data_IF_385749840024
#
_entry.id   IF_385749840024
#
_cell.length_a   1.000
_cell.length_b   1.000
_cell.length_c   1.000
_cell.angle_alpha   90.00
_cell.angle_beta   90.00
_cell.angle_gamma   90.00
#
_symmetry.space_group_name_H-M   'P 1'
#
loop_
_entity.id
_entity.type
_entity.pdbx_description
1 polymer ?
#
# COMPACT_ATOMS: atom_id res chain seq x y z
N UNK A 1 12.77 22.39 52.08
CA UNK A 1 13.75 21.60 51.81
C UNK A 1 13.75 19.65 52.02
N UNK A 2 13.42 19.15 51.25
CA UNK A 2 14.55 18.30 50.79
C UNK A 2 14.26 17.14 51.20
N UNK A 3 13.39 16.24 50.52
CA UNK A 3 13.88 14.91 49.53
C UNK A 3 14.83 13.78 50.08
N UNK A 4 14.21 13.16 49.49
CA UNK A 4 14.79 11.33 49.14
C UNK A 4 13.91 10.49 48.93
N UNK A 5 13.67 10.46 47.56
CA UNK A 5 14.54 9.27 46.54
C UNK A 5 14.80 7.90 47.24
N UNK A 6 14.95 6.96 47.17
CA UNK A 6 14.30 5.86 45.00
C UNK A 6 14.51 4.38 45.62
N UNK A 7 14.06 3.58 44.95
CA UNK A 7 14.72 2.29 44.77
C UNK A 7 13.41 1.22 43.88
N UNK A 8 13.46 2.03 43.01
CA UNK A 8 12.71 0.88 41.87
C UNK A 8 13.92 -0.08 41.35
N UNK A 9 13.86 -0.83 41.72
CA UNK A 9 15.01 -2.20 41.10
C UNK A 9 15.02 -2.33 39.18
N UNK A 10 15.79 -1.84 39.15
CA UNK A 10 15.79 -1.88 37.57
C UNK A 10 16.27 -3.77 37.35
N UNK A 11 14.85 -4.33 36.28
CA UNK A 11 14.99 -5.52 35.54
C UNK A 11 15.74 -5.05 33.99
N UNK A 12 17.03 -5.05 33.53
CA UNK A 12 17.91 -4.69 32.57
C UNK A 12 17.51 -6.19 31.77
N UNK A 13 15.99 -6.22 31.22
CA UNK A 13 15.66 -7.26 29.87
C UNK A 13 16.38 -6.32 28.66
N UNK A 14 17.61 -6.93 28.43
CA UNK A 14 17.95 -7.15 26.95
C UNK A 14 16.62 -6.82 25.50
N UNK A 15 16.29 -5.57 24.72
CA UNK A 15 16.09 -5.55 24.23
C UNK A 15 16.54 -5.90 22.81
N UNK A 16 16.41 -6.91 22.26
CA UNK A 16 16.97 -7.19 20.98
C UNK A 16 16.15 -6.60 20.09
N UNK A 17 16.78 -5.99 19.24
CA UNK A 17 16.73 -5.11 17.66
C UNK A 17 15.25 -6.00 17.41
N UNK A 18 14.13 -5.42 16.87
CA UNK A 18 12.70 -6.08 16.41
C UNK A 18 13.12 -6.69 14.91
N UNK A 19 13.07 -7.74 14.86
CA UNK A 19 13.63 -8.62 13.24
C UNK A 19 12.68 -8.64 12.66
N UNK A 20 11.11 -7.47 12.82
CA UNK A 20 9.87 -7.90 11.85
C UNK A 20 10.46 -6.51 10.90
N UNK A 21 11.04 -5.08 10.99
CA UNK A 21 11.06 -4.29 10.14
C UNK A 21 11.59 -4.43 8.70
N UNK A 22 13.19 -5.26 8.84
CA UNK A 22 13.61 -5.79 7.47
C UNK A 22 12.85 -6.89 6.89
N UNK A 23 12.30 -7.79 7.39
CA UNK A 23 11.67 -8.38 6.08
C UNK A 23 10.22 -7.84 6.01
N UNK A 24 9.78 -7.26 6.64
CA UNK A 24 8.77 -6.32 5.52
C UNK A 24 9.21 -5.22 4.52
N UNK A 25 10.15 -5.12 5.10
CA UNK A 25 11.03 -3.84 3.89
C UNK A 25 11.91 -4.44 2.99
N UNK A 26 12.13 -5.60 3.10
CA UNK A 26 12.77 -6.61 1.91
C UNK A 26 11.87 -7.02 1.29
N UNK A 27 10.70 -7.51 1.71
CA UNK A 27 9.50 -8.09 0.94
C UNK A 27 8.74 -7.21 -0.24
N UNK A 28 8.56 -5.92 0.45
CA UNK A 28 8.55 -4.74 0.01
C UNK A 28 9.04 -4.19 -1.20
N UNK A 29 10.98 -4.42 -0.87
CA UNK A 29 11.21 -3.86 -2.38
C UNK A 29 11.38 -4.87 -2.80
N UNK A 30 11.27 -6.65 -3.07
CA UNK A 30 11.68 -7.24 -3.84
C UNK A 30 10.38 -7.17 -4.68
N UNK A 31 8.88 -7.02 -3.62
CA UNK A 31 7.63 -7.19 -4.34
C UNK A 31 7.63 -6.13 -5.87
N UNK A 32 8.18 -5.25 -5.41
CA UNK A 32 8.12 -3.67 -6.05
C UNK A 32 9.44 -3.59 -7.39
N UNK A 33 10.05 -4.46 -7.31
CA UNK A 33 11.88 -4.62 -8.41
C UNK A 33 11.56 -6.13 -9.21
N UNK A 34 10.15 -6.79 -8.71
CA UNK A 34 10.33 -8.48 -9.59
C UNK A 34 9.40 -7.99 -10.63
N UNK A 35 8.38 -6.93 -10.68
CA UNK A 35 7.59 -7.02 -12.32
C UNK A 35 8.76 -5.88 -13.05
N UNK A 36 9.76 -4.80 -12.20
CA UNK A 36 10.83 -4.66 -13.13
C UNK A 36 11.76 -5.29 -13.76
N UNK A 37 12.19 -6.44 -13.30
CA UNK A 37 13.08 -7.43 -13.37
C UNK A 37 12.20 -7.92 -14.86
N UNK A 38 11.42 -8.23 -14.87
CA UNK A 38 10.53 -9.32 -15.33
C UNK A 38 10.39 -8.55 -16.84
N UNK A 39 10.06 -7.39 -16.87
CA UNK A 39 9.74 -6.49 -17.79
C UNK A 39 11.20 -6.56 -18.95
N UNK A 40 12.47 -6.31 -17.90
CA UNK A 40 13.71 -6.11 -17.85
C UNK A 40 14.27 -7.56 -19.04
N UNK A 41 13.80 -8.68 -18.29
CA UNK A 41 14.11 -9.90 -19.27
C UNK A 41 13.65 -10.47 -20.23
N UNK A 42 12.05 -9.45 -20.43
CA UNK A 42 11.41 -9.77 -21.64
C UNK A 42 10.51 -10.90 -21.26
N UNK A 43 10.23 -11.05 -19.77
CA UNK A 43 9.07 -12.07 -19.33
C UNK A 43 7.32 -11.20 -19.32
N UNK A 44 7.25 -10.14 -19.22
CA UNK A 44 6.30 -9.41 -19.39
C UNK A 44 6.63 -8.13 -20.06
N UNK A 45 5.77 -7.59 -20.63
CA UNK A 45 5.37 -5.98 -21.42
C UNK A 45 5.17 -5.41 -20.10
N UNK A 46 4.83 -3.71 -20.86
CA UNK A 46 4.72 -3.10 -19.74
C UNK A 46 3.23 -3.04 -19.63
N UNK A 47 2.77 -3.89 -20.81
CA UNK A 47 1.00 -3.61 -20.27
C UNK A 47 0.76 -4.62 -19.69
N UNK A 48 1.30 -6.24 -19.53
CA UNK A 48 1.10 -6.92 -18.15
C UNK A 48 0.96 -6.10 -16.72
N UNK A 49 2.50 -5.63 -16.33
CA UNK A 49 2.63 -4.69 -15.35
C UNK A 49 0.90 -4.11 -14.58
N UNK A 50 0.61 -3.18 -15.51
CA UNK A 50 -0.73 -2.60 -15.26
C UNK A 50 -1.54 -3.71 -14.66
N UNK A 51 -1.76 -4.81 -15.55
CA UNK A 51 -2.82 -5.53 -14.79
C UNK A 51 -2.08 -6.63 -13.43
N UNK A 52 -1.26 -6.31 -13.59
CA UNK A 52 -0.17 -7.20 -12.39
C UNK A 52 -0.33 -6.42 -10.95
N UNK A 53 -0.03 -5.25 -11.00
CA UNK A 53 -0.30 -3.89 -10.24
C UNK A 53 -1.80 -3.94 -9.81
N UNK A 54 -2.40 -3.79 -10.27
CA UNK A 54 -4.84 -3.70 -10.78
C UNK A 54 -4.64 -5.37 -9.72
N UNK A 55 -4.36 -6.30 -10.53
CA UNK A 55 -4.89 -7.96 -9.43
C UNK A 55 -4.04 -7.64 -8.28
N UNK A 56 -3.15 -7.06 -8.00
CA UNK A 56 -2.29 -6.54 -6.57
C UNK A 56 -3.41 -6.37 -5.92
N UNK A 57 -4.33 -4.46 -6.47
CA UNK A 57 -4.70 -4.19 -5.75
C UNK A 57 -6.01 -4.44 -5.34
N UNK A 58 -6.65 -5.17 -5.99
CA UNK A 58 -7.74 -6.16 -6.04
C UNK A 58 -8.00 -7.24 -4.71
N UNK A 59 -6.64 -7.57 -4.77
CA UNK A 59 -6.24 -8.42 -3.57
C UNK A 59 -6.10 -7.81 -2.04
N UNK A 60 -5.32 -6.50 -2.02
CA UNK A 60 -5.82 -5.97 -0.95
C UNK A 60 -7.09 -5.18 -1.00
N UNK A 61 -7.78 -4.95 -1.77
CA UNK A 61 -9.55 -4.75 -1.46
C UNK A 61 -10.12 -5.83 -0.44
N UNK A 62 -9.33 -7.04 -1.21
CA UNK A 62 -10.08 -7.96 -0.24
C UNK A 62 -9.83 -8.41 0.73
N UNK A 63 -8.20 -8.32 1.28
CA UNK A 63 -7.76 -8.40 2.31
C UNK A 63 -7.94 -7.41 3.45
N UNK A 64 -8.57 -6.07 3.19
CA UNK A 64 -8.63 -5.04 4.06
C UNK A 64 -10.18 -4.93 4.33
N UNK A 65 -11.24 -5.33 3.62
CA UNK A 65 -12.08 -6.20 3.86
C UNK A 65 -12.74 -6.93 5.45
N UNK A 66 -11.75 -7.62 5.13
CA UNK A 66 -11.30 -8.89 6.38
C UNK A 66 -10.89 -8.11 7.58
N UNK A 67 -9.75 -7.39 7.32
CA UNK A 67 -8.96 -6.02 8.63
C UNK A 67 -10.44 -5.28 8.48
N UNK A 68 -10.77 -4.64 8.14
CA UNK A 68 -11.65 -3.89 8.52
C UNK A 68 -12.81 -4.36 9.59
N UNK A 69 -13.56 -5.42 8.88
CA UNK A 69 -14.83 -6.21 9.86
C UNK A 69 -13.97 -7.37 11.22
N UNK A 70 -13.02 -7.44 11.30
CA UNK A 70 -12.41 -8.28 12.64
C UNK A 70 -11.06 -7.04 13.40
N UNK A 71 -11.63 -5.85 13.15
CA UNK A 71 -10.64 -5.32 14.44
C UNK A 71 -10.96 -4.95 15.26
N UNK A 72 -10.37 -5.02 16.26
CA UNK A 72 -11.02 -4.74 17.45
C UNK A 72 -9.94 -3.82 18.45
N UNK A 73 -8.90 -3.27 17.53
CA UNK A 73 -8.26 -2.05 18.36
C UNK A 73 -9.20 -0.75 18.47
N UNK A 74 -8.78 -0.11 19.82
CA UNK A 74 -9.93 1.24 20.23
C UNK A 74 -8.70 2.40 19.08
N UNK A 75 -9.54 3.46 19.20
CA UNK A 75 -8.86 4.70 18.27
C UNK A 75 -7.95 5.23 19.18
N UNK A 76 -6.60 5.34 18.61
CA UNK A 76 -5.75 6.03 18.99
C UNK A 76 -6.00 7.45 18.60
N UNK A 77 -5.16 8.40 19.82
CA UNK A 77 -5.50 10.02 19.38
C UNK A 77 -5.08 10.45 18.42
N UNK A 78 -5.78 10.87 17.60
CA UNK A 78 -5.30 11.77 16.18
C UNK A 78 -5.66 10.86 14.55
N UNK A 79 -6.74 9.81 15.21
CA UNK A 79 -7.85 8.55 14.37
C UNK A 79 -8.63 10.11 13.09
N UNK A 80 -8.35 9.72 12.18
CA UNK A 80 -9.71 10.24 11.31
C UNK A 80 -11.01 10.18 12.11
N UNK A 81 -11.42 11.41 12.45
CA UNK A 81 -13.36 11.40 13.11
C UNK A 81 -14.17 11.26 12.12
N UNK A 82 -14.41 10.24 11.21
CA UNK A 82 -15.25 9.62 10.45
C UNK A 82 -16.56 9.57 11.53
N UNK A 83 -17.59 11.12 10.99
CA UNK A 83 -18.68 10.48 11.73
C UNK A 83 -19.89 10.44 11.20
N UNK A 84 -21.04 9.32 11.60
CA UNK A 84 -22.22 9.04 10.73
C UNK A 84 -23.42 9.40 11.65
N UNK A 85 -24.11 9.71 10.83
CA UNK A 85 -25.22 10.62 11.68
C UNK A 85 -25.00 11.42 12.56
N UNK A 86 -24.08 12.38 12.90
CA UNK A 86 -23.24 13.09 14.12
C UNK A 86 -22.52 12.98 14.93
N UNK A 87 -22.67 11.17 14.98
CA UNK A 87 -21.74 9.85 16.13
C UNK A 87 -20.58 10.04 15.69
N UNK A 88 -19.60 9.67 16.30
CA UNK A 88 -18.49 9.09 15.94
C UNK A 88 -18.50 7.57 15.71
N UNK A 89 -17.94 7.35 14.70
CA UNK A 89 -18.36 5.83 13.84
C UNK A 89 -18.14 4.94 15.44
N UNK A 90 -18.48 3.78 15.51
CA UNK A 90 -18.03 3.10 16.60
C UNK A 90 -17.13 1.70 16.03
N UNK A 91 -17.02 0.99 17.36
CA UNK A 91 -16.46 -0.34 16.88
C UNK A 91 -17.56 -1.38 16.32
N UNK A 92 -18.43 -0.91 17.44
CA UNK A 92 -20.02 -1.61 16.77
C UNK A 92 -20.78 -1.58 15.29
N UNK A 93 -19.96 -0.63 14.65
CA UNK A 93 -20.13 0.02 13.19
C UNK A 93 -19.28 -0.39 12.41
N UNK A 94 -18.33 -1.66 12.64
CA UNK A 94 -17.45 -2.16 11.83
C UNK A 94 -17.88 -3.28 10.59
N UNK A 95 -18.83 -3.76 10.78
CA UNK A 95 -19.70 -3.91 9.65
C UNK A 95 -20.10 -2.97 8.27
N UNK A 96 -20.87 -1.82 9.31
CA UNK A 96 -21.13 -0.86 8.44
C UNK A 96 -20.43 -0.55 7.14
N UNK A 97 -18.82 -0.27 8.33
CA UNK A 97 -17.78 0.52 7.63
C UNK A 97 -17.53 -0.36 6.22
N UNK A 98 -17.07 -1.69 6.71
CA UNK A 98 -16.55 -2.48 5.88
C UNK A 98 -17.67 -2.80 5.02
N UNK A 99 -18.85 -2.85 4.72
CA UNK A 99 -20.01 -2.90 3.42
C UNK A 99 -19.47 -1.23 3.00
N UNK A 100 -19.05 -0.42 2.92
CA UNK A 100 -18.80 1.12 2.59
C UNK A 100 -17.84 0.95 1.98
N UNK A 101 -16.71 0.32 2.58
CA UNK A 101 -15.47 0.15 2.03
C UNK A 101 -15.89 -0.47 0.51
N UNK A 102 -16.18 -2.16 1.37
CA UNK A 102 -16.55 -2.66 -0.27
C UNK A 102 -16.76 -2.12 -1.10
N UNK A 103 -18.19 -1.28 -1.37
CA UNK A 103 -18.86 -0.79 -2.31
C UNK A 103 -17.67 0.65 -3.11
N UNK A 104 -17.55 1.60 -2.00
CA UNK A 104 -16.52 2.39 -2.21
C UNK A 104 -15.30 2.19 -2.82
N UNK A 105 -14.16 1.60 -2.27
CA UNK A 105 -12.91 1.06 -2.48
C UNK A 105 -13.32 0.17 -4.01
N UNK A 106 -14.43 -0.73 -4.30
CA UNK A 106 -14.28 -1.56 -4.95
C UNK A 106 -14.99 -1.27 -5.86
N UNK A 107 -16.05 0.13 -6.52
CA UNK A 107 -16.44 1.07 -7.48
C UNK A 107 -14.88 1.49 -7.96
N UNK A 108 -13.98 2.11 -7.36
CA UNK A 108 -12.83 2.25 -7.62
C UNK A 108 -12.19 1.92 -8.24
N UNK A 109 -11.58 0.63 -7.63
CA UNK A 109 -10.84 -0.51 -7.98
C UNK A 109 -11.35 -1.80 -9.20
N UNK A 110 -12.69 -1.55 -9.70
CA UNK A 110 -13.20 -1.94 -11.18
C UNK A 110 -12.95 -0.70 -12.20
N UNK A 111 -13.43 0.59 -11.98
CA UNK A 111 -13.13 1.55 -12.70
C UNK A 111 -11.60 1.39 -13.05
N UNK A 112 -11.03 1.62 -11.88
CA UNK A 112 -9.36 1.25 -12.65
C UNK A 112 -8.92 0.65 -13.56
N UNK A 113 -9.37 -0.66 -12.87
CA UNK A 113 -9.15 -2.00 -13.25
C UNK A 113 -9.18 -1.67 -15.63
N UNK A 114 -10.46 -1.09 -15.54
CA UNK A 114 -10.68 -0.77 -17.23
C UNK A 114 -9.59 -0.25 -17.95
N UNK A 115 -8.78 0.79 -16.51
CA UNK A 115 -8.18 1.63 -17.14
C UNK A 115 -6.27 0.92 -17.62
N UNK A 116 -6.68 0.30 -16.40
CA UNK A 116 -5.67 -0.95 -16.40
C UNK A 116 -5.55 -1.72 -17.62
N UNK A 117 -6.52 -2.51 -17.94
CA UNK A 117 -6.60 -3.23 -18.81
C UNK A 117 -6.61 -2.25 -20.15
N UNK A 118 -7.22 -1.78 -20.74
CA UNK A 118 -7.01 -0.56 -21.72
C UNK A 118 -5.19 -0.15 -21.83
N UNK A 119 -4.88 0.23 -20.83
CA UNK A 119 -3.54 0.62 -21.14
C UNK A 119 -2.82 -0.78 -21.74
N UNK A 120 -3.07 -1.66 -20.80
CA UNK A 120 -2.26 -2.91 -21.30
C UNK A 120 -2.61 -3.12 -22.49
N UNK A 121 -3.66 -3.22 -23.49
CA UNK A 121 -3.64 -3.06 -24.78
C UNK A 121 -3.34 -1.93 -26.14
N UNK A 122 -3.31 -0.75 -25.28
CA UNK A 122 -3.60 1.01 -26.31
C UNK A 122 -1.26 0.47 -26.03
N UNK A 123 -0.58 0.40 -24.53
CA UNK A 123 0.54 0.28 -24.65
C UNK A 123 1.94 -0.34 -25.17
N UNK A 124 0.78 -1.32 -26.34
CA UNK A 124 1.67 -2.23 -27.46
C UNK A 124 2.40 -3.64 -26.12
N UNK A 125 3.00 -4.69 -27.32
CA UNK A 125 3.64 -6.04 -26.87
C UNK A 125 2.77 -6.74 -26.43
N UNK A 126 3.14 -8.09 -26.46
CA UNK A 126 2.29 -9.26 -26.05
C UNK A 126 2.23 -9.25 -25.04
N UNK A 127 0.50 -9.66 -24.76
CA UNK A 127 -0.12 -10.18 -23.16
C UNK A 127 0.18 -11.70 -22.66
N UNK A 128 0.66 -11.12 -21.46
CA UNK A 128 0.84 -12.70 -20.72
C UNK A 128 0.10 -13.04 -20.13
N UNK A 129 -1.07 -13.57 -19.97
CA UNK A 129 -2.50 -14.40 -19.14
C UNK A 129 -1.69 -15.27 -18.00
N UNK A 130 -0.67 -16.09 -18.42
CA UNK A 130 0.21 -17.12 -17.57
C UNK A 130 0.92 -16.32 -16.78
N UNK A 131 1.72 -14.91 -17.10
CA UNK A 131 2.31 -14.51 -15.65
C UNK A 131 1.12 -13.57 -14.91
N UNK A 132 0.20 -13.01 -15.67
CA UNK A 132 -0.81 -12.65 -15.00
C UNK A 132 -1.28 -13.73 -13.46
N UNK A 133 -1.74 -15.02 -13.83
CA UNK A 133 -1.94 -15.91 -13.14
C UNK A 133 -1.13 -16.09 -12.04
N UNK A 134 0.67 -15.91 -12.60
CA UNK A 134 1.20 -16.53 -11.93
C UNK A 134 1.83 -15.46 -10.58
N UNK A 135 1.58 -14.47 -11.30
CA UNK A 135 1.65 -13.16 -10.27
C UNK A 135 0.42 -13.21 -9.11
N UNK A 136 -0.45 -13.07 -9.59
CA UNK A 136 -1.96 -13.08 -8.84
C UNK A 136 -1.86 -14.16 -7.92
N UNK A 137 -1.59 -15.28 -7.63
CA UNK A 137 -1.18 -16.41 -7.31
C UNK A 137 -0.32 -16.47 -5.83
N UNK A 138 1.24 -15.87 -6.18
CA UNK A 138 2.11 -15.28 -5.78
C UNK A 138 1.75 -13.81 -4.75
N UNK A 139 1.18 -13.39 -5.46
CA UNK A 139 0.46 -11.82 -4.68
C UNK A 139 -0.39 -11.88 -3.74
N UNK A 140 -1.35 -12.89 -4.41
CA UNK A 140 -2.35 -13.50 -3.06
C UNK A 140 -2.04 -14.36 -2.08
N UNK A 141 -1.07 -15.21 -1.98
CA UNK A 141 -0.20 -16.05 -1.46
C UNK A 141 0.26 -15.34 -0.26
N UNK A 142 0.85 -14.80 -0.71
CA UNK A 142 1.64 -13.81 0.33
C UNK A 142 0.85 -12.64 1.00
N UNK A 143 -0.02 -11.82 0.30
CA UNK A 143 -0.88 -11.14 1.29
C UNK A 143 -1.55 -11.55 2.31
N UNK A 144 -1.91 -13.31 1.71
CA UNK A 144 -2.87 -14.02 2.48
C UNK A 144 -2.25 -14.62 3.51
N UNK A 145 -0.65 -14.85 3.48
CA UNK A 145 0.05 -15.20 4.67
C UNK A 145 0.12 -14.27 5.50
N UNK A 146 0.05 -13.16 4.74
CA UNK A 146 0.50 -11.79 5.70
C UNK A 146 -0.66 -11.18 6.86
N UNK A 147 -2.13 -11.81 5.80
CA UNK A 147 -3.21 -11.77 6.87
C UNK A 147 -2.99 -12.75 7.74
N UNK A 148 -2.83 -13.75 7.40
CA UNK A 148 -3.09 -14.91 8.43
C UNK A 148 -2.14 -14.54 9.98
N UNK A 149 -0.76 -14.53 9.15
CA UNK A 149 0.68 -14.52 10.47
C UNK A 149 0.32 -13.10 11.23
N UNK A 150 0.41 -12.02 10.70
CA UNK A 150 0.38 -10.73 11.17
C UNK A 150 -0.98 -10.59 11.96
N UNK A 151 -1.97 -10.49 10.88
CA UNK A 151 -3.39 -10.05 11.70
C UNK A 151 -3.75 -10.76 12.49
N UNK A 152 -4.67 -12.11 12.44
CA UNK A 152 -4.87 -12.99 13.39
C UNK A 152 -3.83 -13.56 14.28
N UNK A 153 -2.34 -14.08 14.19
CA UNK A 153 -1.59 -14.72 14.91
C UNK A 153 -0.99 -13.44 15.86
N UNK A 154 -0.55 -12.59 14.82
CA UNK A 154 0.75 -11.11 15.50
C UNK A 154 -0.21 -10.46 16.46
N UNK A 155 -1.53 -10.54 16.67
CA UNK A 155 -2.37 -9.89 17.21
C UNK A 155 -2.85 -8.21 16.70
N UNK A 156 -2.05 -8.06 15.45
CA UNK A 156 -2.58 -6.93 15.20
C UNK A 156 -3.90 -6.38 15.16
N UNK A 157 -4.87 -7.10 14.67
CA UNK A 157 -6.29 -7.16 14.75
C UNK A 157 -6.83 -6.12 16.49
N UNK A 158 -5.88 -6.64 17.37
CA UNK A 158 -6.73 -6.19 18.65
C UNK A 158 -6.07 -4.50 19.13
N UNK A 159 -4.90 -4.25 18.00
CA UNK A 159 -4.63 -2.97 18.27
C UNK A 159 -4.33 -2.09 17.14
N UNK A 160 -5.18 -2.78 15.55
CA UNK A 160 -5.71 -1.73 15.16
C UNK A 160 -7.09 -1.07 14.62
N UNK A 161 -7.75 -0.04 14.97
CA UNK A 161 -9.40 -0.35 15.35
C UNK A 161 -10.31 -0.27 13.41
N UNK A 162 -10.94 0.06 13.64
CA UNK A 162 -11.75 -0.21 11.95
C UNK A 162 -11.50 0.58 10.92
N UNK A 163 -11.76 2.15 11.13
CA UNK A 163 -11.56 3.05 10.88
C UNK A 163 -9.99 3.12 10.03
N UNK A 164 -8.58 2.69 11.00
CA UNK A 164 -7.62 2.85 10.69
C UNK A 164 -7.37 1.71 9.64
N UNK A 165 -7.37 0.80 9.65
CA UNK A 165 -7.76 -0.31 9.17
C UNK A 165 -7.91 -0.06 7.40
N UNK A 166 -9.17 0.60 7.39
CA UNK A 166 -9.78 1.10 6.23
C UNK A 166 -8.97 2.08 5.45
N UNK A 167 -8.49 2.69 6.10
CA UNK A 167 -7.24 3.59 5.39
C UNK A 167 -6.38 3.15 5.03
N UNK A 168 -5.88 1.94 5.22
CA UNK A 168 -4.52 1.45 4.96
C UNK A 168 -3.93 1.35 3.71
N UNK A 169 -5.02 1.05 2.22
CA UNK A 169 -4.65 0.41 1.20
C UNK A 169 -5.02 2.07 0.20
N UNK A 170 -4.94 3.21 0.68
CA UNK A 170 -5.56 4.53 -0.04
C UNK A 170 -4.00 5.05 -0.53
N UNK A 171 -2.56 4.83 0.65
CA UNK A 171 -1.63 5.49 -0.33
C UNK A 171 -1.30 4.69 -1.82
N UNK A 172 -1.40 3.43 -1.27
CA UNK A 172 -1.14 2.12 -2.53
C UNK A 172 -2.37 2.87 -3.83
N UNK A 173 -3.51 2.88 -4.06
CA UNK A 173 -4.20 3.37 -4.88
C UNK A 173 -3.80 5.20 -5.33
N UNK A 174 -3.07 5.73 -4.71
CA UNK A 174 -2.70 7.15 -5.04
C UNK A 174 -2.11 7.13 -6.37
N UNK A 175 -0.58 5.77 -5.36
CA UNK A 175 0.64 5.39 -6.33
C UNK A 175 -0.07 4.89 -7.84
N UNK A 176 -1.02 4.16 -8.03
CA UNK A 176 -1.64 3.31 -8.57
C UNK A 176 -2.50 3.96 -9.99
N UNK A 177 -3.10 5.28 -9.13
CA UNK A 177 -3.96 6.40 -9.97
C UNK A 177 -2.91 6.82 -10.84
N UNK A 178 -1.84 7.78 -9.83
CA UNK A 178 -0.78 8.38 -10.84
C UNK A 178 -0.27 7.87 -11.95
N UNK A 179 0.65 6.50 -11.27
CA UNK A 179 1.08 5.77 -13.04
C UNK A 179 0.38 5.30 -13.84
N UNK A 180 -1.35 5.35 -13.70
CA UNK A 180 -2.37 5.31 -15.00
C UNK A 180 -2.61 6.36 -15.74
N UNK A 181 -2.90 7.05 -14.57
CA UNK A 181 -3.21 8.83 -15.33
C UNK A 181 -1.96 9.35 -15.89
N UNK A 182 -0.40 8.71 -15.91
CA UNK A 182 0.68 9.78 -16.35
C UNK A 182 0.75 8.55 -17.33
N UNK A 183 0.75 7.51 -17.15
CA UNK A 183 1.11 6.25 -18.44
C UNK A 183 -0.02 6.84 -19.64
N UNK A 184 -1.41 7.10 -18.97
CA UNK A 184 -2.43 7.52 -19.84
C UNK A 184 -2.08 8.68 -21.01
N UNK A 185 -1.90 9.33 -19.98
CA UNK A 185 -1.13 11.19 -20.51
C UNK A 185 -0.27 10.69 -21.47
N UNK A 186 0.76 9.91 -21.48
CA UNK A 186 1.93 9.78 -22.01
C UNK A 186 1.60 8.90 -23.65
N UNK A 187 1.05 7.57 -23.41
CA UNK A 187 0.26 6.99 -24.52
C UNK A 187 -0.40 7.61 -25.19
N UNK A 188 -1.31 8.53 -24.67
CA UNK A 188 -2.61 9.17 -25.63
C UNK A 188 -1.54 10.49 -26.45
N UNK A 189 -0.24 11.03 -25.73
CA UNK A 189 0.43 12.01 -26.75
C UNK A 189 1.19 11.72 -27.72
N UNK A 190 1.38 9.95 -27.67
CA UNK A 190 1.96 9.42 -29.10
C UNK A 190 0.85 9.00 -29.79
N UNK A 191 -0.18 9.40 -29.80
CA UNK A 191 -1.43 8.79 -30.26
C UNK A 191 -1.95 9.93 -31.41
N UNK A 192 -1.11 10.36 -32.65
CA UNK A 192 -1.31 11.19 -33.32
C UNK A 192 0.17 11.79 -34.37
N UNK A 193 0.89 11.63 -33.36
CA UNK A 193 2.47 11.47 -34.46
C UNK A 193 2.82 10.49 -35.00
N UNK A 194 3.09 10.66 -36.18
CA UNK A 194 3.34 10.00 -37.48
C UNK A 194 4.65 9.41 -37.02
N UNK A 195 5.12 9.43 -36.37
CA UNK A 195 6.65 9.12 -36.17
C UNK A 195 6.69 7.70 -35.03
N UNK A 196 7.11 6.67 -35.40
CA UNK A 196 7.37 5.50 -34.44
C UNK A 196 8.12 6.15 -33.37
N UNK A 197 7.61 6.06 -32.05
CA UNK A 197 8.36 6.67 -30.54
C UNK A 197 9.34 5.55 -30.50
N UNK A 198 10.54 6.03 -30.42
CA UNK A 198 12.04 5.91 -30.75
C UNK A 198 12.46 6.28 -29.20
N UNK A 199 13.19 4.99 -28.60
CA UNK A 199 14.17 5.16 -27.20
C UNK A 199 13.85 5.66 -26.53
N UNK A 200 14.35 7.03 -25.58
CA UNK A 200 14.01 7.63 -24.35
C UNK A 200 12.67 7.82 -23.90
N UNK A 201 11.30 7.78 -25.06
CA UNK A 201 10.09 8.54 -25.04
C UNK A 201 9.67 7.16 -24.41
N UNK A 202 9.83 6.14 -24.62
CA UNK A 202 8.75 5.07 -23.94
C UNK A 202 8.85 4.45 -22.82
N UNK A 203 10.52 5.57 -22.33
CA UNK A 203 10.98 5.33 -20.66
C UNK A 203 10.44 6.28 -19.83
N UNK A 204 9.74 7.20 -20.31
CA UNK A 204 9.95 9.13 -19.78
C UNK A 204 8.31 8.36 -18.28
N UNK A 205 7.22 7.74 -19.10
CA UNK A 205 5.91 7.30 -18.09
C UNK A 205 6.75 6.49 -16.97
N UNK A 206 7.99 5.58 -17.19
CA UNK A 206 8.13 4.56 -16.50
C UNK A 206 9.01 5.14 -15.55
N UNK A 207 10.02 6.21 -16.08
CA UNK A 207 10.67 6.91 -14.80
C UNK A 207 10.24 8.32 -14.24
N UNK A 208 9.04 8.58 -14.54
CA UNK A 208 8.42 9.45 -13.89
C UNK A 208 7.38 8.47 -12.77
N UNK A 209 7.17 7.91 -13.15
CA UNK A 209 5.99 6.97 -12.26
C UNK A 209 6.82 6.65 -11.29
N UNK A 210 8.22 6.16 -11.31
CA UNK A 210 9.05 5.45 -10.10
C UNK A 210 10.04 6.63 -9.60
N UNK A 211 10.06 8.08 -10.14
CA UNK A 211 10.50 9.04 -9.48
C UNK A 211 9.43 9.57 -8.52
N UNK A 212 8.46 9.75 -8.67
CA UNK A 212 7.30 10.04 -8.01
C UNK A 212 6.61 9.04 -6.81
N UNK A 213 7.06 7.59 -7.20
CA UNK A 213 6.58 6.90 -6.11
C UNK A 213 7.18 6.83 -5.28
N UNK A 214 8.99 7.41 -5.61
CA UNK A 214 10.34 6.74 -4.74
C UNK A 214 9.90 8.17 -4.22
N UNK A 215 9.52 9.38 -4.56
CA UNK A 215 9.81 10.27 -3.55
C UNK A 215 8.49 10.44 -2.72
N UNK A 216 7.45 9.95 -3.05
CA UNK A 216 6.35 9.75 -2.05
C UNK A 216 6.51 8.64 -0.98
N UNK A 217 6.66 7.64 -1.11
CA UNK A 217 7.76 6.56 -0.57
C UNK A 217 8.53 7.34 0.76
N UNK A 218 9.62 7.87 0.13
CA UNK A 218 10.66 9.04 0.64
C UNK A 218 10.28 9.37 2.14
N UNK A 219 9.47 10.79 1.31
CA UNK A 219 8.30 11.70 2.07
C UNK A 219 7.63 10.91 3.50
N UNK A 220 7.01 9.59 2.79
CA UNK A 220 6.09 9.16 3.86
C UNK A 220 7.23 8.35 5.11
N UNK A 221 8.61 7.92 4.37
CA UNK A 221 9.18 7.66 5.66
C UNK A 221 9.92 8.42 5.96
N UNK A 222 9.91 9.95 5.82
CA UNK A 222 10.77 10.90 6.65
C UNK A 222 9.95 11.38 7.15
N UNK A 223 9.13 11.61 7.22
CA UNK A 223 7.94 12.18 7.79
C UNK A 223 7.83 11.30 8.99
N UNK A 224 7.31 10.08 9.04
CA UNK A 224 7.11 8.95 10.13
C UNK A 224 8.48 9.08 10.99
N UNK A 225 9.59 9.41 10.62
CA UNK A 225 10.78 9.81 11.10
C UNK A 225 10.74 11.09 11.89
N UNK A 226 10.59 12.04 11.58
CA UNK A 226 10.21 13.42 11.76
C UNK A 226 9.22 13.36 12.71
N UNK A 227 8.23 12.21 12.85
CA UNK A 227 6.89 12.35 14.22
C UNK A 227 7.39 11.48 15.58
N UNK A 228 8.31 10.57 14.94
CA UNK A 228 9.16 9.44 16.35
C UNK A 228 9.96 10.81 16.90
N UNK A 229 10.37 11.60 16.29
CA UNK A 229 11.37 12.66 16.90
C UNK A 229 10.51 13.71 17.58
N UNK A 230 9.58 13.87 16.97
CA UNK A 230 8.99 14.73 18.25
C UNK A 230 8.45 14.15 19.06
N UNK A 231 7.80 12.79 19.28
CA UNK A 231 7.55 12.44 20.66
C UNK A 231 8.52 12.13 21.98
N UNK A 232 10.22 12.46 21.27
CA UNK A 232 11.12 12.35 22.29
C UNK A 232 10.51 13.35 22.74
N UNK A 233 10.40 13.54 24.25
CA UNK A 233 10.16 14.78 25.49
C UNK A 233 11.79 15.06 26.18
N UNK A 234 12.89 15.68 24.79
CA UNK A 234 14.08 16.03 25.45
C UNK A 234 14.18 17.37 26.09
N UNK A 235 14.30 17.17 27.56
CA UNK A 235 14.54 18.52 27.98
C UNK A 235 13.56 19.02 28.73
N UNK A 236 12.98 18.27 30.11
CA UNK A 236 12.62 18.66 31.51
C UNK A 236 13.90 18.29 32.06
N UNK A 237 14.53 19.17 32.19
CA UNK A 237 15.87 19.70 33.68
C UNK A 237 16.30 21.13 33.45
#
# INVERSE_FOLDING_TARGET
>A
MATSRAAVTMVTGEQGLPRAPLLSSLSLVVGNLLPIWAVWAGHMSVGDVFVVYWIENFAYWAITIVKVRTARGERGPGSARMTLNGRPVGESDSGALAFFFALHYGIFTLVHGVFAFVMAFVAGGDLHPGAWLLAGVALGLSHLGSLWLNWFDGGERWRVSAPTAMWQPYPRMLVLHVGIIVGFGLAMGSVGSSEAPSGLEVLAPVLLLLGLKTVVDLALHLWERRRARRSDPVGAT
#
